data_IF_499353903632
#
_entry.id   IF_499353903632
#
_cell.length_a   1.000
_cell.length_b   1.000
_cell.length_c   1.000
_cell.angle_alpha   90.00
_cell.angle_beta   90.00
_cell.angle_gamma   90.00
#
_symmetry.space_group_name_H-M   'P 1'
#
loop_
_entity.id
_entity.type
_entity.pdbx_description
1 polymer ?
#
# COMPACT_ATOMS: atom_id res chain seq x y z
N UNK A 1 33.05 -1.96 -15.20
CA UNK A 1 33.32 -1.52 -13.90
C UNK A 1 31.97 -1.79 -13.13
N UNK A 2 31.59 -2.36 -12.18
CA UNK A 2 30.36 -2.83 -11.62
C UNK A 2 30.22 -1.64 -10.73
N UNK A 3 29.15 -0.94 -11.21
CA UNK A 3 28.51 0.03 -10.24
C UNK A 3 28.47 0.19 -8.68
N UNK A 4 29.88 1.01 -8.30
CA UNK A 4 29.29 0.95 -6.74
C UNK A 4 27.90 1.50 -6.47
N UNK A 5 27.26 0.99 -5.98
CA UNK A 5 26.09 1.10 -5.16
C UNK A 5 26.51 1.86 -3.98
N UNK A 6 26.42 3.04 -3.42
CA UNK A 6 26.39 3.68 -2.37
C UNK A 6 26.13 2.87 -1.30
N UNK A 7 26.61 2.25 -0.04
CA UNK A 7 26.86 1.89 1.35
C UNK A 7 25.22 2.36 1.89
N UNK A 8 24.65 3.23 1.74
CA UNK A 8 23.31 3.61 2.56
C UNK A 8 22.05 4.36 1.22
N UNK A 9 21.00 3.47 1.96
CA UNK A 9 19.84 3.44 1.36
C UNK A 9 18.69 3.30 2.08
N UNK A 10 17.94 4.57 1.71
CA UNK A 10 16.62 4.60 2.62
C UNK A 10 15.66 2.86 2.52
N UNK A 11 15.36 2.47 3.29
CA UNK A 11 14.36 1.21 3.59
C UNK A 11 13.01 1.36 4.17
N UNK A 12 12.08 0.65 3.44
CA UNK A 12 10.81 0.60 3.66
C UNK A 12 10.58 -0.64 4.55
N UNK A 13 10.13 -0.56 5.85
CA UNK A 13 10.01 -1.83 6.60
C UNK A 13 8.85 -2.37 6.44
N UNK A 14 8.89 -3.92 6.30
CA UNK A 14 7.59 -4.52 6.76
C UNK A 14 6.89 -4.57 4.72
N UNK A 15 7.69 -4.40 3.71
CA UNK A 15 7.01 -4.57 2.34
C UNK A 15 6.27 -5.68 1.90
N UNK A 16 6.18 -6.74 2.66
CA UNK A 16 5.67 -7.64 2.73
C UNK A 16 4.16 -7.76 3.07
N UNK A 17 4.11 -7.05 4.16
CA UNK A 17 2.59 -6.69 4.66
C UNK A 17 1.59 -6.19 4.01
N UNK A 18 0.26 -6.79 3.47
CA UNK A 18 -0.80 -5.90 3.53
C UNK A 18 -2.04 -6.76 4.15
N UNK A 19 -3.00 -6.06 4.43
CA UNK A 19 -4.33 -6.83 5.19
C UNK A 19 -5.43 -6.99 3.34
N UNK A 20 -4.81 -8.06 3.13
CA UNK A 20 -5.96 -8.95 1.73
C UNK A 20 -7.56 -8.71 1.90
N UNK A 21 -7.65 -9.39 2.78
CA UNK A 21 -9.32 -9.42 3.08
C UNK A 21 -9.69 -8.10 3.67
N UNK A 22 -9.85 -7.23 4.07
CA UNK A 22 -9.79 -5.95 3.84
C UNK A 22 -10.31 -5.47 3.09
N UNK A 23 -9.33 -5.28 2.16
CA UNK A 23 -9.63 -5.17 0.49
C UNK A 23 -10.59 -5.93 -0.41
N UNK A 24 -11.00 -7.05 0.26
CA UNK A 24 -11.82 -7.52 -0.51
C UNK A 24 -10.77 -8.68 -1.63
N UNK A 25 -10.07 -9.17 -1.24
CA UNK A 25 -8.94 -9.62 -2.29
C UNK A 25 -8.16 -10.99 -1.94
N UNK A 26 -8.66 -11.82 -3.08
CA UNK A 26 -7.78 -13.18 -2.45
C UNK A 26 -6.33 -13.33 -2.00
N UNK A 27 -5.72 -14.38 -1.47
CA UNK A 27 -4.03 -14.19 -1.12
C UNK A 27 -3.59 -14.50 -2.32
N UNK A 28 -3.87 -14.97 -3.37
CA UNK A 28 -3.34 -15.41 -4.58
C UNK A 28 -3.47 -13.71 -5.51
N UNK A 29 -4.20 -12.60 -5.46
CA UNK A 29 -4.36 -11.70 -6.18
C UNK A 29 -3.28 -11.11 -5.12
N UNK A 30 -3.49 -10.80 -4.00
CA UNK A 30 -2.64 -9.85 -3.07
C UNK A 30 -1.24 -10.31 -3.32
N UNK A 31 -0.77 -11.77 -3.35
CA UNK A 31 0.76 -11.28 -3.58
C UNK A 31 1.31 -11.40 -5.61
N UNK A 32 0.25 -11.36 -5.97
CA UNK A 32 0.72 -10.73 -7.45
C UNK A 32 0.63 -9.06 -7.13
N UNK A 33 0.01 -8.41 -6.60
CA UNK A 33 0.31 -6.86 -6.20
C UNK A 33 1.84 -6.26 -6.10
N UNK A 34 2.06 -5.70 -6.91
CA UNK A 34 3.35 -4.95 -6.80
C UNK A 34 3.35 -4.48 -5.62
N UNK A 35 4.45 -4.44 -4.69
CA UNK A 35 4.53 -3.78 -2.85
C UNK A 35 4.02 -2.74 -2.85
N UNK A 36 4.34 -1.48 -3.93
CA UNK A 36 3.72 0.01 -3.77
C UNK A 36 2.49 0.01 -4.09
N UNK A 37 1.74 -0.85 -4.86
CA UNK A 37 0.45 -0.91 -4.77
C UNK A 37 -0.21 -0.91 -3.28
N UNK A 38 -0.12 -1.94 -2.66
CA UNK A 38 -0.05 -2.68 -1.55
C UNK A 38 -0.20 -1.30 -0.52
N UNK A 39 1.08 -0.82 -0.22
CA UNK A 39 0.81 0.54 0.74
C UNK A 39 0.27 1.25 0.28
N UNK A 40 0.18 1.69 -1.19
CA UNK A 40 -0.95 3.08 -1.50
C UNK A 40 -2.54 2.85 -1.41
N UNK A 41 -2.95 1.63 -1.25
CA UNK A 41 -4.25 0.78 -0.49
C UNK A 41 -4.29 1.29 0.76
N UNK A 42 -3.13 0.82 1.90
CA UNK A 42 -3.64 0.70 3.22
C UNK A 42 -3.12 2.25 3.47
N UNK A 43 -2.23 3.28 2.87
CA UNK A 43 -2.24 4.68 3.11
C UNK A 43 -2.88 5.52 2.71
N UNK A 44 -3.68 5.60 1.57
CA UNK A 44 -4.81 6.49 1.05
C UNK A 44 -5.90 6.10 2.07
N UNK A 45 -6.40 4.48 2.12
CA UNK A 45 -7.61 4.66 3.46
C UNK A 45 -7.81 4.94 4.44
N UNK A 46 -6.13 4.94 5.09
CA UNK A 46 -5.31 5.74 6.54
C UNK A 46 -5.47 7.05 6.31
N UNK A 47 -5.23 7.55 5.21
CA UNK A 47 -5.61 9.00 5.29
C UNK A 47 -6.86 9.69 5.24
N UNK A 48 -7.92 8.77 4.45
CA UNK A 48 -9.52 9.35 4.76
C UNK A 48 -10.00 9.24 5.84
N UNK A 49 -9.33 8.43 6.88
CA UNK A 49 -9.57 8.03 8.30
C UNK A 49 -9.46 9.05 9.19
N UNK A 50 -7.78 9.45 8.90
CA UNK A 50 -7.24 10.52 9.30
C UNK A 50 -7.90 11.61 9.51
N UNK A 51 -8.18 11.97 8.01
CA UNK A 51 -9.14 13.60 7.43
C UNK A 51 -10.21 13.38 8.47
N UNK A 52 -11.16 12.33 8.83
CA UNK A 52 -12.40 12.24 9.75
C UNK A 52 -12.95 12.12 8.86
N UNK A 53 -13.24 11.68 7.36
CA UNK A 53 -13.66 11.31 6.41
C UNK A 53 -14.39 9.83 6.72
N UNK A 54 -15.36 9.75 6.41
CA UNK A 54 -16.11 8.22 6.05
C UNK A 54 -15.55 7.58 4.72
N UNK A 55 -15.04 6.82 4.52
CA UNK A 55 -14.69 6.59 2.94
C UNK A 55 -15.57 6.29 2.00
N UNK A 56 -17.04 5.65 2.98
CA UNK A 56 -18.20 5.36 2.38
C UNK A 56 -18.49 6.65 1.64
N UNK A 57 -18.51 7.59 1.95
CA UNK A 57 -19.54 9.15 1.52
C UNK A 57 -18.45 9.58 0.26
N UNK A 58 -17.01 8.78 0.37
CA UNK A 58 -16.47 9.26 -1.41
C UNK A 58 -16.92 8.27 -2.25
N UNK A 59 -17.43 6.82 -2.18
CA UNK A 59 -17.81 5.90 -3.05
C UNK A 59 -18.71 6.68 -4.03
N UNK A 60 -18.22 5.97 -5.78
CA UNK A 60 -19.06 6.88 -6.85
C UNK A 60 -18.68 8.42 -6.73
N UNK A 61 -18.08 9.24 -6.14
CA UNK A 61 -17.89 10.53 -6.02
C UNK A 61 -16.96 11.00 -7.43
N UNK A 62 -16.76 12.18 -8.17
CA UNK A 62 -16.51 12.94 -9.15
C UNK A 62 -15.06 13.37 -8.53
#
# INVERSE_FOLDING_TARGET
GVLEMPSRIGKLNNLEKFDAEFFNMSIEEAHTLDPGNRILFESTYAAILDAGVNPAELQGTR
#
